data_IF_679184565406
#
_entry.id   IF_679184565406
#
_cell.length_a   1.000
_cell.length_b   1.000
_cell.length_c   1.000
_cell.angle_alpha   90.00
_cell.angle_beta   90.00
_cell.angle_gamma   90.00
#
_symmetry.space_group_name_H-M   'P 1'
#
loop_
_entity.id
_entity.type
_entity.pdbx_description
1 polymer ?
#
# COMPACT_ATOMS: atom_id res chain seq x y z
N UNK A 1 3.11 -12.70 28.51
CA UNK A 1 3.87 -11.81 27.93
C UNK A 1 3.44 -10.64 28.28
N UNK A 2 4.47 -9.68 29.31
CA UNK A 2 4.17 -8.62 29.94
C UNK A 2 3.88 -7.71 28.64
N UNK A 3 2.63 -6.81 28.38
CA UNK A 3 2.69 -5.79 27.51
C UNK A 3 3.64 -4.71 27.63
N UNK A 4 3.71 -4.40 28.50
CA UNK A 4 5.28 -3.63 28.35
C UNK A 4 6.55 -3.70 28.22
N UNK A 5 6.82 -5.49 28.28
CA UNK A 5 7.87 -5.26 28.17
C UNK A 5 7.94 -5.38 26.16
N UNK A 6 7.23 -5.76 25.87
CA UNK A 6 6.72 -5.93 24.20
C UNK A 6 6.53 -4.87 23.93
N UNK A 7 6.34 -3.59 24.29
CA UNK A 7 6.20 -2.06 23.43
C UNK A 7 7.91 -1.98 23.64
N UNK A 8 8.01 -2.29 24.53
CA UNK A 8 9.64 -1.16 24.63
C UNK A 8 10.61 -2.10 23.76
N UNK A 9 10.59 -3.48 23.60
CA UNK A 9 11.54 -4.72 22.44
C UNK A 9 10.97 -4.11 21.05
N UNK A 10 9.77 -3.79 20.59
CA UNK A 10 9.19 -3.13 19.35
C UNK A 10 10.19 -1.48 19.11
N UNK A 11 10.03 -0.84 20.01
CA UNK A 11 10.68 -0.05 20.16
C UNK A 11 12.42 0.00 20.22
N UNK A 12 12.85 -0.65 20.86
CA UNK A 12 14.17 -0.95 20.58
C UNK A 12 14.76 -1.34 19.12
N UNK A 13 13.82 -2.49 18.66
CA UNK A 13 13.79 -3.13 17.05
C UNK A 13 13.68 -1.73 16.21
N UNK A 14 12.85 -0.97 16.06
CA UNK A 14 12.78 0.26 15.64
C UNK A 14 13.58 1.06 15.58
N UNK A 15 14.07 1.49 16.31
CA UNK A 15 15.71 2.44 16.77
C UNK A 15 17.10 2.07 15.96
N UNK A 16 16.79 -0.03 15.97
CA UNK A 16 18.10 -0.44 15.55
C UNK A 16 17.77 0.11 14.37
N UNK A 17 16.50 -0.42 13.21
CA UNK A 17 16.14 -0.71 12.38
C UNK A 17 16.61 0.84 11.38
N UNK A 18 16.29 2.32 12.36
CA UNK A 18 16.39 3.45 11.66
C UNK A 18 18.20 3.85 11.67
N UNK A 19 18.97 3.22 12.89
CA UNK A 19 20.41 3.21 12.87
C UNK A 19 20.82 2.58 11.33
N UNK A 20 20.46 1.51 11.15
CA UNK A 20 21.01 0.53 10.45
C UNK A 20 20.50 1.39 8.64
N UNK A 21 19.55 1.74 8.51
CA UNK A 21 19.25 2.52 7.76
C UNK A 21 20.18 3.74 7.37
N UNK A 22 20.25 4.15 8.25
CA UNK A 22 21.17 5.80 8.37
C UNK A 22 22.31 5.38 7.70
N UNK A 23 22.65 4.13 8.32
CA UNK A 23 24.75 4.05 7.83
C UNK A 23 24.37 3.50 6.99
N UNK A 24 23.75 2.31 6.08
CA UNK A 24 23.32 2.06 4.75
C UNK A 24 23.33 2.82 3.81
N UNK A 25 22.54 4.06 4.64
CA UNK A 25 22.32 5.69 3.75
C UNK A 25 24.12 6.48 3.57
N UNK A 26 24.61 6.61 4.08
CA UNK A 26 25.85 6.80 4.53
C UNK A 26 26.96 6.33 3.45
N UNK A 27 26.94 5.09 3.85
CA UNK A 27 27.81 3.94 2.47
C UNK A 27 27.19 4.64 1.41
N UNK A 28 25.99 4.70 1.09
CA UNK A 28 25.53 4.79 -0.54
C UNK A 28 26.07 6.37 -0.83
N UNK A 29 25.96 7.17 0.13
CA UNK A 29 26.78 8.39 0.28
C UNK A 29 27.90 8.29 -0.36
N UNK A 30 28.91 7.38 0.51
CA UNK A 30 30.37 7.68 0.61
C UNK A 30 30.83 6.71 -0.60
N UNK A 31 30.16 5.53 -1.47
CA UNK A 31 30.78 4.34 -2.47
C UNK A 31 30.03 5.10 -3.51
N UNK A 32 28.57 5.44 -3.55
CA UNK A 32 27.70 5.62 -4.74
C UNK A 32 27.49 7.34 -4.65
N UNK A 33 28.50 8.50 -4.64
CA UNK A 33 27.89 9.61 -4.37
C UNK A 33 27.35 10.27 -5.56
N UNK A 34 27.98 9.92 -6.69
CA UNK A 34 27.20 10.70 -7.96
C UNK A 34 25.59 10.12 -7.88
N UNK A 35 25.31 8.92 -7.56
CA UNK A 35 24.10 8.14 -7.38
C UNK A 35 23.41 8.96 -6.64
N UNK A 36 23.69 8.82 -4.87
CA UNK A 36 23.12 9.36 -3.89
C UNK A 36 23.05 11.13 -4.46
N UNK A 37 23.56 11.98 -5.11
CA UNK A 37 23.51 13.22 -5.43
C UNK A 37 22.46 13.03 -6.52
N UNK A 38 22.18 12.33 -7.27
CA UNK A 38 21.17 12.49 -8.48
C UNK A 38 19.65 12.48 -7.72
N UNK A 39 19.85 11.17 -6.30
CA UNK A 39 18.72 11.13 -5.68
C UNK A 39 17.99 12.30 -5.08
N UNK A 40 19.12 13.17 -4.44
CA UNK A 40 18.53 14.58 -4.36
C UNK A 40 18.47 15.31 -4.84
N UNK A 41 19.01 15.55 -6.15
CA UNK A 41 18.49 16.64 -7.14
C UNK A 41 17.12 16.10 -7.87
N UNK A 42 17.07 14.82 -7.75
CA UNK A 42 15.82 14.34 -8.64
C UNK A 42 14.97 14.29 -7.42
N UNK A 43 14.76 15.07 -6.27
CA UNK A 43 13.82 15.13 -5.06
C UNK A 43 13.25 13.96 -4.82
N UNK A 44 14.00 12.49 -4.72
CA UNK A 44 13.76 11.71 -4.25
C UNK A 44 13.95 11.45 -2.91
N UNK A 45 12.87 11.11 -1.81
CA UNK A 45 13.50 11.00 -0.47
C UNK A 45 14.45 9.49 -0.13
N UNK A 46 15.49 9.75 -0.06
CA UNK A 46 15.97 8.58 0.32
C UNK A 46 15.88 7.99 1.77
N UNK A 47 15.37 8.89 2.12
CA UNK A 47 14.27 8.12 3.81
C UNK A 47 13.50 7.43 3.37
N UNK A 48 12.66 7.40 2.52
CA UNK A 48 11.50 6.76 1.68
C UNK A 48 11.52 6.32 0.74
N UNK A 49 12.69 5.48 0.14
CA UNK A 49 13.18 4.77 -1.24
C UNK A 49 11.66 3.64 -1.34
N UNK A 50 11.10 3.05 -0.70
CA UNK A 50 9.70 2.49 -0.33
C UNK A 50 9.14 2.79 -1.50
N UNK A 51 8.60 4.29 -1.51
CA UNK A 51 7.76 5.12 -2.56
C UNK A 51 8.32 4.67 -4.12
N UNK A 52 9.04 4.28 -4.14
CA UNK A 52 10.04 4.19 -5.58
C UNK A 52 10.47 2.88 -5.99
N UNK A 53 10.32 1.63 -4.76
CA UNK A 53 10.87 0.80 -4.34
C UNK A 53 11.37 -0.39 -6.31
N UNK A 54 10.41 -0.74 -6.95
CA UNK A 54 10.28 -1.07 -8.19
C UNK A 54 10.88 -0.49 -9.76
N UNK A 55 11.19 1.07 -9.30
CA UNK A 55 11.56 2.20 -9.81
C UNK A 55 13.43 2.10 -9.86
N UNK A 56 13.34 2.18 -8.32
CA UNK A 56 14.44 2.50 -7.94
C UNK A 56 15.76 0.86 -7.88
N UNK A 57 15.00 0.08 -8.22
CA UNK A 57 15.95 -0.95 -8.76
C UNK A 57 16.20 -0.71 -10.01
N UNK A 58 15.44 -0.70 -11.15
CA UNK A 58 15.90 -0.30 -12.22
C UNK A 58 16.99 1.07 -13.20
N UNK A 59 16.32 1.88 -11.93
CA UNK A 59 17.06 3.01 -11.58
C UNK A 59 18.71 2.92 -11.50
N UNK A 60 18.67 1.91 -10.40
CA UNK A 60 20.19 1.31 -9.81
C UNK A 60 20.45 0.64 -10.79
N UNK A 61 20.64 -0.43 -11.48
CA UNK A 61 20.58 -0.95 -12.34
C UNK A 61 21.15 -0.28 -13.97
N UNK A 62 20.29 1.06 -14.37
CA UNK A 62 20.87 1.88 -15.37
C UNK A 62 22.03 2.72 -14.61
N UNK A 63 21.93 3.46 -13.69
CA UNK A 63 23.05 4.16 -13.04
C UNK A 63 24.42 3.24 -12.28
N UNK A 64 24.14 2.13 -12.19
CA UNK A 64 25.42 1.40 -12.13
C UNK A 64 25.95 0.54 -13.29
N UNK A 65 25.56 0.87 -13.92
CA UNK A 65 25.64 0.77 -16.12
C UNK A 65 25.80 -0.58 -15.85
N UNK A 66 25.01 -1.66 -15.04
CA UNK A 66 25.07 -2.83 -15.38
C UNK A 66 24.03 -3.26 -16.45
N UNK A 67 23.98 -4.16 -17.30
CA UNK A 67 23.22 -4.22 -18.33
C UNK A 67 21.70 -4.53 -18.09
N UNK A 68 21.03 -3.41 -18.48
CA UNK A 68 19.57 -3.92 -18.65
C UNK A 68 19.28 -4.93 -20.20
N UNK A 69 18.71 -5.70 -19.92
CA UNK A 69 17.63 -6.17 -21.06
C UNK A 69 17.09 -5.19 -21.84
N UNK A 70 16.93 -4.37 -23.43
CA UNK A 70 16.57 -3.74 -23.83
C UNK A 70 14.86 -3.71 -23.35
N UNK A 71 14.02 -2.52 -22.98
CA UNK A 71 12.91 -2.18 -22.78
C UNK A 71 12.09 -2.00 -23.94
N UNK A 72 11.13 -2.70 -24.58
CA UNK A 72 9.95 -2.47 -25.26
C UNK A 72 9.66 -1.10 -25.83
N UNK A 73 10.29 -1.09 -26.67
CA UNK A 73 10.14 0.83 -27.31
C UNK A 73 10.26 1.69 -27.06
N UNK A 74 10.97 3.03 -26.64
CA UNK A 74 11.36 3.70 -26.60
C UNK A 74 12.52 4.98 -27.14
N UNK A 75 12.00 5.57 -28.03
CA UNK A 75 13.08 6.05 -29.05
C UNK A 75 13.54 8.26 -28.00
N UNK A 76 13.08 7.84 -26.73
CA UNK A 76 13.22 8.98 -25.61
C UNK A 76 14.63 9.07 -25.33
N UNK A 77 15.75 10.26 -24.91
CA UNK A 77 16.86 10.23 -24.75
C UNK A 77 16.88 9.83 -23.23
N UNK A 78 17.85 9.30 -22.83
CA UNK A 78 18.68 8.21 -21.62
C UNK A 78 17.96 9.25 -20.24
N UNK A 79 18.03 10.16 -20.25
CA UNK A 79 17.56 11.19 -19.11
C UNK A 79 16.16 11.28 -18.61
N UNK A 80 15.40 11.52 -20.20
CA UNK A 80 13.74 11.11 -20.19
C UNK A 80 13.06 9.65 -19.49
N UNK A 81 14.10 8.67 -20.08
CA UNK A 81 13.55 7.37 -19.43
C UNK A 81 13.85 7.21 -18.42
N UNK A 82 15.39 7.94 -17.43
CA UNK A 82 15.27 8.10 -16.18
C UNK A 82 14.04 9.00 -15.31
N UNK A 83 13.73 9.42 -15.64
CA UNK A 83 13.09 10.75 -15.47
C UNK A 83 11.08 9.40 -15.20
N UNK A 84 10.57 8.64 -16.20
CA UNK A 84 9.69 8.09 -16.03
C UNK A 84 9.91 7.08 -15.36
N UNK A 85 10.99 6.15 -15.32
CA UNK A 85 11.48 5.23 -14.33
C UNK A 85 11.20 5.97 -12.34
N UNK A 86 11.68 7.36 -12.21
CA UNK A 86 11.81 7.75 -11.14
C UNK A 86 9.68 8.42 -10.32
N UNK A 87 9.62 8.39 -12.14
CA UNK A 87 7.77 8.74 -11.20
C UNK A 87 7.08 7.62 -10.15
N UNK A 88 6.44 7.46 -9.15
CA UNK A 88 5.81 6.98 -8.16
C UNK A 88 4.15 6.19 -9.34
N UNK A 89 4.62 5.32 -9.81
CA UNK A 89 3.22 4.60 -10.99
C UNK A 89 2.71 4.29 -9.60
N UNK A 90 2.02 5.14 -9.04
CA UNK A 90 0.96 4.57 -7.81
C UNK A 90 -0.16 4.45 -8.34
N UNK A 91 -0.72 3.96 -9.66
CA UNK A 91 -1.78 3.82 -10.26
C UNK A 91 -1.60 2.87 -10.82
N UNK A 92 -2.84 1.44 -10.84
CA UNK A 92 -3.03 0.85 -11.01
C UNK A 92 -4.25 0.72 -12.03
N UNK A 93 -4.24 0.60 -13.08
CA UNK A 93 -5.32 0.32 -13.96
C UNK A 93 -5.88 -1.00 -14.61
N UNK A 94 -7.35 -0.56 -14.72
CA UNK A 94 -7.53 -1.77 -14.68
C UNK A 94 -7.60 -2.72 -16.29
N UNK A 95 -6.96 -1.85 -17.19
CA UNK A 95 -6.29 -2.41 -18.13
C UNK A 95 -4.91 -3.07 -18.20
N UNK A 96 -4.29 -2.75 -16.90
CA UNK A 96 -2.71 -3.36 -16.65
C UNK A 96 -3.54 -4.72 -15.77
N UNK A 97 -4.68 -4.51 -15.35
CA UNK A 97 -5.24 -5.92 -14.63
C UNK A 97 -5.97 -7.01 -15.59
N UNK A 98 -6.02 -6.48 -16.38
CA UNK A 98 -6.75 -7.17 -17.94
C UNK A 98 -5.99 -8.62 -18.49
N UNK A 99 -6.28 -9.74 -18.16
CA UNK A 99 -5.54 -11.05 -18.26
C UNK A 99 -4.70 -11.57 -17.34
N UNK A 100 -4.49 -10.94 -16.19
CA UNK A 100 -3.71 -11.36 -14.96
C UNK A 100 -4.61 -12.22 -13.88
N UNK A 101 -3.65 -13.10 -13.69
CA UNK A 101 -4.42 -14.02 -12.63
C UNK A 101 -4.65 -13.73 -11.26
N UNK A 102 -5.60 -14.13 -10.27
CA UNK A 102 -5.36 -13.65 -9.46
C UNK A 102 -4.32 -13.46 -8.23
N UNK A 103 -3.24 -13.88 -8.72
CA UNK A 103 -1.86 -14.48 -8.00
C UNK A 103 -1.13 -13.21 -8.60
N UNK A 104 -1.12 -12.85 -9.88
CA UNK A 104 -0.13 -11.82 -10.22
C UNK A 104 -0.97 -10.81 -10.07
N UNK A 105 -2.17 -10.18 -9.93
CA UNK A 105 -2.59 -9.10 -9.51
C UNK A 105 -2.50 -8.76 -7.90
N UNK A 106 -2.24 -9.65 -6.71
CA UNK A 106 -2.07 -9.83 -5.70
C UNK A 106 -0.65 -9.68 -5.47
N UNK A 107 0.46 -10.20 -6.34
CA UNK A 107 1.78 -9.44 -6.47
C UNK A 107 2.12 -7.92 -7.14
N UNK A 108 1.54 -7.91 -8.25
CA UNK A 108 1.31 -6.48 -8.80
C UNK A 108 0.73 -5.46 -7.53
N UNK A 109 0.20 -5.87 -6.78
CA UNK A 109 -0.41 -4.50 -5.57
C UNK A 109 0.21 -4.75 -4.59
N UNK A 110 1.10 -5.95 -4.33
CA UNK A 110 2.25 -6.09 -2.88
C UNK A 110 3.55 -5.40 -3.63
N UNK A 111 3.74 -5.40 -4.62
CA UNK A 111 5.26 -4.75 -5.15
C UNK A 111 4.62 -3.28 -5.28
N UNK A 112 3.62 -3.04 -5.90
CA UNK A 112 3.17 -1.16 -5.68
C UNK A 112 2.76 -0.60 -4.75
N UNK A 113 1.93 -1.33 -3.83
CA UNK A 113 1.27 -0.54 -2.59
C UNK A 113 2.15 -1.21 -1.32
N UNK A 114 2.75 -2.27 -1.00
CA UNK A 114 3.06 -2.58 0.07
C UNK A 114 3.58 -2.01 1.20
N UNK A 115 4.79 -0.60 0.34
CA UNK A 115 5.41 0.38 1.21
C UNK A 115 4.03 1.56 2.18
N UNK A 116 3.16 1.67 1.51
CA UNK A 116 1.44 2.20 1.43
C UNK A 116 1.02 1.59 2.58
N UNK A 117 0.73 0.75 2.30
CA UNK A 117 0.12 -0.49 3.42
C UNK A 117 1.15 -0.72 4.55
N UNK A 118 2.26 -1.05 4.48
CA UNK A 118 3.74 -1.50 5.49
C UNK A 118 3.18 0.21 6.44
N UNK A 119 3.90 1.44 5.91
CA UNK A 119 3.31 2.80 6.65
C UNK A 119 1.87 2.78 7.29
N UNK A 120 0.95 2.16 6.51
CA UNK A 120 -0.06 2.83 7.26
C UNK A 120 -1.22 1.54 8.40
N UNK A 121 -0.56 0.51 8.19
CA UNK A 121 -0.87 -0.70 9.12
C UNK A 121 0.44 -0.53 10.40
N UNK A 122 1.17 0.53 10.47
CA UNK A 122 2.44 0.83 11.60
C UNK A 122 1.61 2.31 12.20
N UNK A 123 0.80 2.88 11.24
CA UNK A 123 0.38 4.52 11.64
C UNK A 123 -1.00 3.70 12.35
N UNK A 124 -1.97 2.83 12.11
CA UNK A 124 -2.88 3.04 12.89
C UNK A 124 -3.06 1.14 13.62
N UNK A 125 -1.67 0.73 14.10
CA UNK A 125 -1.62 -0.04 14.58
C UNK A 125 -2.32 -1.47 13.98
N UNK A 126 -2.15 -2.08 12.97
CA UNK A 126 -3.23 -3.17 12.19
C UNK A 126 -1.92 -3.83 11.65
N UNK A 127 -2.64 -5.31 11.23
CA UNK A 127 -2.26 -6.26 10.42
C UNK A 127 -1.70 -5.60 9.10
N UNK A 128 -0.61 -5.45 8.47
CA UNK A 128 -0.68 -4.91 7.36
C UNK A 128 -1.23 -6.10 5.77
N UNK A 129 -1.66 -7.15 6.45
CA UNK A 129 -2.45 -8.17 5.73
C UNK A 129 -4.05 -7.79 5.91
N UNK A 130 -4.18 -7.56 6.89
CA UNK A 130 -5.65 -7.19 6.89
C UNK A 130 -6.23 -6.00 5.70
N UNK A 131 -4.98 -5.04 5.50
CA UNK A 131 -5.35 -3.62 4.74
C UNK A 131 -5.22 -4.20 3.21
N UNK A 132 -4.19 -4.87 3.03
CA UNK A 132 -3.89 -5.66 1.42
C UNK A 132 -5.49 -6.91 1.52
N UNK A 133 -5.76 -7.36 2.08
CA UNK A 133 -6.39 -8.40 1.61
C UNK A 133 -8.08 -7.38 1.85
N UNK A 134 -8.05 -6.30 2.03
CA UNK A 134 -9.17 -5.29 2.36
C UNK A 134 -8.81 -4.96 0.16
N UNK A 135 -8.06 -3.97 0.20
CA UNK A 135 -7.58 -3.93 -0.97
C UNK A 135 -7.74 -4.69 -2.24
N UNK A 136 -7.62 -6.28 -1.80
CA UNK A 136 -7.81 -7.33 -3.33
C UNK A 136 -8.99 -7.64 -2.95
N UNK A 137 -10.15 -7.84 -1.71
CA UNK A 137 -11.53 -7.87 -1.72
C UNK A 137 -11.97 -7.00 -2.50
N UNK A 138 -11.97 -5.75 -2.00
CA UNK A 138 -13.01 -4.73 -2.58
C UNK A 138 -12.55 -4.20 -4.30
N UNK A 139 -11.75 -4.32 -4.53
CA UNK A 139 -11.02 -4.17 -6.08
C UNK A 139 -10.40 -4.82 -6.63
N UNK A 140 -9.52 -5.75 -6.52
CA UNK A 140 -8.61 -6.54 -6.92
C UNK A 140 -7.36 -6.15 -7.62
N UNK A 141 -6.87 -4.34 -7.03
CA UNK A 141 -5.83 -3.33 -7.01
C UNK A 141 -6.93 -2.69 -8.48
N UNK A 142 -7.61 -2.40 -8.48
CA UNK A 142 -8.13 -1.35 -9.85
C UNK A 142 -8.50 -0.04 -8.73
N UNK A 143 -7.22 1.31 -9.13
CA UNK A 143 -7.35 2.31 -8.24
C UNK A 143 -8.41 3.08 -8.84
N UNK A 144 -9.44 2.96 -9.88
CA UNK A 144 -10.51 3.76 -10.18
C UNK A 144 -11.29 2.79 -10.36
N UNK A 145 -11.76 1.75 -9.19
CA UNK A 145 -13.31 1.17 -9.02
C UNK A 145 -13.76 2.07 -8.19
N UNK A 146 -15.32 2.19 -9.04
CA UNK A 146 -16.20 2.98 -8.38
C UNK A 146 -17.70 1.99 -8.69
N UNK A 147 -18.18 2.01 -7.47
CA UNK A 147 -19.57 1.07 -7.83
C UNK A 147 -20.63 2.50 -6.99
N UNK A 148 -21.77 2.86 -7.64
CA UNK A 148 -22.98 3.69 -7.41
C UNK A 148 -23.69 2.79 -6.46
N UNK A 149 -24.24 3.55 -5.29
CA UNK A 149 -25.28 2.61 -4.39
C UNK A 149 -26.45 3.65 -4.56
N UNK A 150 -27.51 3.95 -5.46
CA UNK A 150 -28.17 4.36 -5.57
C UNK A 150 -29.31 4.76 -4.18
N UNK A 151 -29.42 3.26 -3.86
CA UNK A 151 -30.43 3.19 -2.50
C UNK A 151 -29.76 4.31 -0.90
N UNK A 152 -28.91 4.79 -0.97
CA UNK A 152 -27.81 5.67 -0.21
C UNK A 152 -27.76 6.85 -0.97
N UNK A 153 -27.59 6.83 -2.27
CA UNK A 153 -27.42 8.12 -2.63
C UNK A 153 -25.78 8.69 -2.23
N UNK A 154 -24.75 7.44 -2.76
CA UNK A 154 -23.48 7.60 -2.59
C UNK A 154 -22.67 6.77 -3.49
N UNK A 155 -21.42 6.62 -3.33
CA UNK A 155 -20.77 6.11 -4.14
C UNK A 155 -19.55 5.15 -3.48
N UNK A 156 -18.66 4.29 -3.72
CA UNK A 156 -17.83 3.78 -2.93
C UNK A 156 -17.00 3.84 -4.21
N UNK A 157 -15.18 4.16 -3.56
CA UNK A 157 -14.49 4.72 -4.56
C UNK A 157 -12.84 4.01 -4.30
N UNK A 158 -12.21 3.57 -5.45
CA UNK A 158 -10.88 2.93 -5.00
C UNK A 158 -10.34 2.03 -4.90
N UNK A 159 -9.74 1.68 -4.36
CA UNK A 159 -8.80 0.44 -3.92
C UNK A 159 -9.24 -0.62 -3.05
N UNK A 160 -10.56 0.29 -1.81
CA UNK A 160 -10.85 -0.04 -0.93
C UNK A 160 -12.25 -0.25 -1.16
N UNK A 161 -12.49 0.57 -2.17
CA UNK A 161 -14.24 0.82 -2.24
C UNK A 161 -14.96 1.76 -0.99
N UNK A 162 -14.32 2.96 -0.24
CA UNK A 162 -14.60 3.67 0.74
C UNK A 162 -15.48 4.27 0.21
N UNK A 163 -17.00 4.68 0.77
CA UNK A 163 -18.30 5.00 0.48
C UNK A 163 -17.69 6.63 0.70
N UNK A 164 -18.49 7.46 0.08
CA UNK A 164 -17.43 8.73 -0.15
C UNK A 164 -17.90 9.55 1.62
N UNK A 165 -19.46 9.14 1.99
CA UNK A 165 -19.72 9.72 3.23
C UNK A 165 -18.91 9.30 4.23
N UNK A 166 -19.04 7.88 4.62
CA UNK A 166 -17.95 7.06 4.93
C UNK A 166 -16.45 7.62 5.30
N UNK A 167 -16.14 8.25 4.06
CA UNK A 167 -14.99 8.68 4.40
C UNK A 167 -14.97 10.11 5.17
N UNK A 168 -15.74 10.67 4.71
CA UNK A 168 -16.10 11.86 4.91
C UNK A 168 -16.29 11.70 7.00
N UNK A 169 -17.46 10.53 7.30
CA UNK A 169 -17.26 10.92 8.85
C UNK A 169 -16.21 10.26 9.57
N UNK A 170 -14.97 9.56 9.02
CA UNK A 170 -13.53 9.36 8.94
C UNK A 170 -12.66 10.42 9.39
N UNK A 171 -13.25 12.02 8.95
CA UNK A 171 -12.71 12.81 8.76
C UNK A 171 -11.43 12.98 7.92
N UNK A 172 -11.72 12.51 6.13
CA UNK A 172 -11.59 12.84 5.50
C UNK A 172 -12.04 14.45 5.17
N UNK A 173 -11.54 15.47 4.19
CA UNK A 173 -11.74 16.80 4.35
C UNK A 173 -12.05 16.59 2.41
N UNK A 174 -10.83 16.17 1.76
CA UNK A 174 -11.07 15.96 -0.11
C UNK A 174 -12.59 15.70 -0.59
N UNK A 175 -12.53 16.13 -2.27
CA UNK A 175 -13.80 15.71 -2.79
C UNK A 175 -13.82 14.06 -3.18
N UNK A 176 -14.64 13.66 -4.17
CA UNK A 176 -14.48 12.09 -4.10
C UNK A 176 -13.95 11.96 -5.20
N UNK A 177 -13.20 12.59 -5.76
CA UNK A 177 -12.10 12.28 -6.90
C UNK A 177 -10.97 11.80 -5.97
N UNK A 178 -10.40 12.57 -5.52
CA UNK A 178 -9.44 12.32 -4.43
C UNK A 178 -9.25 10.91 -3.87
N UNK A 179 -10.19 10.23 -3.68
CA UNK A 179 -10.25 8.84 -3.23
C UNK A 179 -9.90 8.19 -4.38
N UNK A 180 -9.51 8.02 -5.88
CA UNK A 180 -8.59 7.30 -6.50
C UNK A 180 -7.44 7.35 -6.42
N UNK A 181 -6.52 8.44 -5.26
CA UNK A 181 -5.26 8.27 -5.08
C UNK A 181 -5.13 7.19 -3.70
N UNK A 182 -4.13 6.38 -4.27
CA UNK A 182 -3.81 5.37 -3.28
C UNK A 182 -2.78 5.24 -2.25
N UNK A 183 -2.40 6.45 -2.10
CA UNK A 183 -2.13 6.71 -0.64
C UNK A 183 -3.45 7.38 0.32
N UNK A 184 -4.19 7.91 -0.15
CA UNK A 184 -5.17 8.48 0.49
C UNK A 184 -6.40 7.60 0.86
N UNK A 185 -6.40 6.34 -0.23
CA UNK A 185 -7.47 5.19 -0.15
C UNK A 185 -6.93 4.27 0.88
N UNK A 186 -5.50 3.97 0.95
CA UNK A 186 -5.21 2.96 1.49
C UNK A 186 -4.97 3.67 3.14
N UNK A 187 -4.61 4.94 3.50
CA UNK A 187 -4.80 5.53 5.21
C UNK A 187 -6.08 5.17 5.39
N UNK A 188 -7.40 5.89 4.14
CA UNK A 188 -8.68 5.79 4.80
C UNK A 188 -8.42 4.10 5.58
N UNK A 189 -8.67 3.25 4.35
CA UNK A 189 -8.85 1.54 4.81
C UNK A 189 -8.54 1.38 5.94
N UNK A 190 -6.75 1.76 6.71
CA UNK A 190 -6.84 1.19 7.67
C UNK A 190 -6.94 2.39 8.83
N UNK A 191 -7.61 3.63 8.69
CA UNK A 191 -8.39 4.46 9.66
C UNK A 191 -9.79 3.91 10.11
N UNK A 192 -10.40 3.20 9.13
CA UNK A 192 -11.38 2.74 9.42
C UNK A 192 -11.74 1.53 10.00
N UNK A 193 -10.87 0.65 9.69
CA UNK A 193 -10.07 -0.29 10.67
C UNK A 193 -10.23 -0.11 11.78
N UNK A 194 -9.38 0.95 11.99
CA UNK A 194 -8.25 1.08 13.68
C UNK A 194 -10.18 2.15 14.36
N UNK A 195 -11.09 2.87 13.56
CA UNK A 195 -11.86 3.17 14.08
C UNK A 195 -12.83 2.04 14.66
N UNK A 196 -13.29 1.29 14.00
CA UNK A 196 -14.12 0.15 14.24
C UNK A 196 -13.47 -0.97 15.61
N UNK A 197 -12.02 -1.37 15.43
CA UNK A 197 -11.38 -1.37 16.44
C UNK A 197 -11.98 -0.37 17.96
N UNK A 198 -11.55 0.40 17.71
CA UNK A 198 -11.79 1.55 18.95
C UNK A 198 -13.53 1.45 19.30
N UNK A 199 -14.17 1.78 18.10
CA UNK A 199 -15.48 1.63 18.73
C UNK A 199 -16.59 0.55 19.16
N UNK A 200 -15.78 -0.61 18.74
CA UNK A 200 -15.96 -2.09 19.53
C UNK A 200 -15.37 -2.80 20.73
N UNK A 201 -14.53 -2.07 21.63
CA UNK A 201 -13.19 -2.10 22.53
C UNK A 201 -12.52 -2.66 22.42
N UNK A 202 -11.42 -2.91 21.19
CA UNK A 202 -10.50 -2.89 20.78
C UNK A 202 -10.03 -4.23 20.90
N UNK A 203 -11.20 -5.19 20.67
CA UNK A 203 -10.86 -6.71 20.53
C UNK A 203 -10.81 -7.59 19.22
N UNK A 204 -11.37 -6.59 18.34
CA UNK A 204 -12.01 -7.26 17.41
C UNK A 204 -10.89 -8.23 16.11
N UNK A 205 -11.40 -9.46 16.16
CA UNK A 205 -10.70 -10.68 15.10
C UNK A 205 -10.26 -9.59 14.03
N UNK A 206 -9.49 -10.12 13.24
CA UNK A 206 -9.56 -9.61 11.73
C UNK A 206 -10.25 -9.62 10.65
N UNK A 207 -10.94 -10.60 10.59
CA UNK A 207 -12.53 -11.55 10.66
C UNK A 207 -13.51 -10.41 11.24
N UNK A 208 -13.48 -10.21 12.12
CA UNK A 208 -14.46 -9.56 12.30
C UNK A 208 -14.87 -7.83 11.96
N UNK A 209 -13.35 -7.51 11.58
CA UNK A 209 -13.23 -6.43 11.17
C UNK A 209 -13.09 -6.29 9.75
N UNK A 210 -12.92 -7.43 8.92
CA UNK A 210 -13.59 -7.32 7.36
C UNK A 210 -15.31 -7.51 7.60
N UNK A 211 -16.13 -8.08 8.46
CA UNK A 211 -17.12 -7.94 7.95
C UNK A 211 -17.87 -6.98 8.92
N UNK A 212 -17.34 -5.97 9.60
CA UNK A 212 -17.94 -4.30 9.91
C UNK A 212 -17.26 -3.47 9.06
N UNK A 213 -16.26 -3.94 7.98
CA UNK A 213 -15.97 -3.18 6.96
C UNK A 213 -16.93 -3.68 5.96
N UNK A 214 -17.63 -4.65 5.58
CA UNK A 214 -18.35 -4.66 4.46
C UNK A 214 -19.59 -4.13 4.71
N UNK A 215 -20.15 -4.42 6.47
CA UNK A 215 -21.55 -4.53 6.31
C UNK A 215 -21.92 -3.51 7.26
N UNK A 216 -20.79 -2.80 7.89
CA UNK A 216 -21.16 -1.86 9.16
C UNK A 216 -21.38 -2.12 10.54
N UNK A 217 -21.38 -3.42 11.15
CA UNK A 217 -20.68 -4.06 12.38
C UNK A 217 -20.53 -4.95 12.09
N UNK A 218 -19.61 -5.90 13.14
CA UNK A 218 -18.77 -6.98 13.40
C UNK A 218 -19.61 -8.11 13.68
N UNK A 219 -20.93 -7.99 14.26
CA UNK A 219 -21.68 -8.78 14.14
C UNK A 219 -23.09 -8.87 12.96
N UNK A 220 -22.55 -8.57 12.22
CA UNK A 220 -23.72 -9.14 10.95
C UNK A 220 -22.88 -10.44 10.58
N UNK A 221 -24.28 -10.65 9.32
CA UNK A 221 -23.50 -11.88 8.40
C UNK A 221 -22.95 -11.04 7.05
N UNK A 222 -21.68 -11.92 7.12
CA UNK A 222 -21.11 -11.61 5.93
C UNK A 222 -22.05 -12.19 4.70
N UNK A 223 -21.70 -11.59 3.77
CA UNK A 223 -22.42 -12.50 2.34
C UNK A 223 -22.10 -13.60 2.06
N UNK A 224 -22.08 -14.92 1.38
CA UNK A 224 -21.67 -15.86 0.93
C UNK A 224 -20.56 -16.08 0.54
N UNK A 225 -19.44 -16.79 0.92
CA UNK A 225 -18.08 -16.42 0.49
C UNK A 225 -17.13 -15.27 0.49
N UNK A 226 -17.60 -14.63 0.81
CA UNK A 226 -16.59 -13.12 1.12
C UNK A 226 -15.41 -13.42 2.34
N UNK A 227 -16.08 -14.30 3.31
CA UNK A 227 -14.82 -14.46 4.27
C UNK A 227 -13.83 -15.42 3.29
N UNK A 228 -14.60 -16.31 2.79
CA UNK A 228 -13.77 -17.75 2.18
C UNK A 228 -12.56 -17.39 1.47
N UNK A 229 -13.06 -15.67 0.54
CA UNK A 229 -12.09 -14.67 -0.50
C UNK A 229 -11.17 -13.92 0.52
N UNK A 230 -11.71 -12.99 1.43
CA UNK A 230 -10.74 -12.68 2.54
C UNK A 230 -9.85 -13.66 3.19
N UNK A 231 -9.95 -15.09 3.48
CA UNK A 231 -8.96 -15.55 4.09
C UNK A 231 -7.85 -16.19 2.64
N UNK A 232 -8.49 -16.25 2.02
CA UNK A 232 -7.34 -16.36 0.78
C UNK A 232 -6.30 -15.38 0.72
N UNK A 233 -7.23 -14.48 0.24
CA UNK A 233 -5.88 -12.91 0.34
C UNK A 233 -5.42 -12.56 1.52
N UNK A 234 -5.66 -12.72 2.99
CA UNK A 234 -5.01 -12.46 3.96
C UNK A 234 -3.67 -13.74 4.43
N UNK A 235 -4.01 -14.75 3.65
CA UNK A 235 -3.00 -16.22 4.07
C UNK A 235 -2.08 -16.12 2.71
N UNK A 236 -2.37 -15.30 1.07
CA UNK A 236 -1.47 -15.25 0.81
C UNK A 236 -0.15 -14.56 0.47
N UNK A 237 -0.22 -13.27 1.68
CA UNK A 237 0.81 -12.27 2.04
C UNK A 237 1.85 -13.22 2.35
N UNK A 238 1.59 -13.69 2.93
CA UNK A 238 2.83 -14.57 3.50
C UNK A 238 3.61 -14.81 2.62
N UNK A 239 3.20 -15.04 1.39
CA UNK A 239 4.51 -15.93 0.30
C UNK A 239 5.06 -14.73 -0.52
N UNK A 240 4.15 -13.52 -0.06
CA UNK A 240 4.91 -11.95 -0.73
C UNK A 240 5.89 -11.51 -0.10
N UNK A 241 5.64 -11.41 1.14
CA UNK A 241 6.53 -10.72 1.86
C UNK A 241 8.47 -11.16 2.43
N UNK A 242 8.24 -12.44 1.46
CA UNK A 242 9.91 -12.60 1.45
C UNK A 242 10.76 -12.08 0.37
#
# INVERSE_FOLDING_TARGET
MDPQTSLQELIKRRDELYAERDRLLAELRDRHSDFYNWLIESKIDVHDLGKYAINVAAAFTFALGVMVPELPNSNAPPQEQITQLVQPVTIISRNELQGLTDEEKAELVWQRYGYLINKTAEKYHLDPKLIFATVMLESGGDTYAVRHEPSIGDSSYGLGQILYGTARSIGFEGNAKDLYDPEINIDLIGKYHRRNQDVYGGKLTVQQLTVAYNTGSPFNSAYPGHMNKFNKWYDSVNNLIT
#
